data_IF_085679178447
#
_entry.id   IF_085679178447
#
_cell.length_a   1.000
_cell.length_b   1.000
_cell.length_c   1.000
_cell.angle_alpha   90.00
_cell.angle_beta   90.00
_cell.angle_gamma   90.00
#
_symmetry.space_group_name_H-M   'P 1'
#
loop_
_entity.id
_entity.type
_entity.pdbx_description
1 polymer ?
#
# COMPACT_ATOMS: atom_id res chain seq x y z
N UNK A 1 10.70 20.28 -8.14
CA UNK A 1 10.08 19.23 -7.17
C UNK A 1 10.56 19.05 -6.08
N UNK A 2 11.60 18.25 -6.31
CA UNK A 2 12.83 17.05 -5.84
C UNK A 2 13.21 18.02 -4.40
N UNK A 3 13.67 19.33 -4.51
CA UNK A 3 14.39 20.22 -3.61
C UNK A 3 12.90 20.72 -2.66
N UNK A 4 12.05 20.96 -3.22
CA UNK A 4 10.50 21.63 -2.76
C UNK A 4 10.23 20.52 -1.24
N UNK A 5 10.18 19.26 -2.18
CA UNK A 5 9.72 17.69 -0.96
C UNK A 5 10.76 17.94 0.17
N UNK A 6 12.09 17.61 -0.48
CA UNK A 6 12.99 17.69 0.21
C UNK A 6 13.27 18.69 1.84
N UNK A 7 13.17 20.25 1.12
CA UNK A 7 12.75 21.51 2.37
C UNK A 7 11.52 20.98 2.87
N UNK A 8 10.38 20.55 2.53
CA UNK A 8 9.28 20.12 3.36
C UNK A 8 9.53 19.30 3.99
N UNK A 9 10.42 18.31 3.91
CA UNK A 9 10.98 16.98 5.13
C UNK A 9 11.62 17.65 6.01
N UNK A 10 12.05 18.43 5.63
CA UNK A 10 13.49 18.98 6.79
C UNK A 10 12.34 19.66 7.64
N UNK A 11 11.64 21.09 6.71
CA UNK A 11 10.72 21.71 7.54
C UNK A 11 9.76 21.16 8.99
N UNK A 12 9.21 20.11 8.03
CA UNK A 12 8.02 19.46 9.08
C UNK A 12 8.78 18.41 10.10
N UNK A 13 9.77 17.95 9.98
CA UNK A 13 10.81 17.25 11.08
C UNK A 13 11.64 18.35 12.19
N UNK A 14 11.75 19.80 11.45
CA UNK A 14 12.00 20.45 12.60
C UNK A 14 10.98 20.50 13.67
N UNK A 15 9.87 20.93 12.78
CA UNK A 15 8.74 21.60 13.73
C UNK A 15 8.14 20.33 14.30
N UNK A 16 8.25 19.23 14.01
CA UNK A 16 8.26 17.88 15.42
C UNK A 16 8.50 18.41 16.25
N UNK A 17 9.93 18.20 16.06
CA UNK A 17 11.29 18.27 17.20
C UNK A 17 11.27 19.99 18.09
N UNK A 18 10.41 20.66 17.19
CA UNK A 18 10.25 22.27 18.36
C UNK A 18 8.80 21.72 19.07
N UNK A 19 7.81 21.30 18.73
CA UNK A 19 6.71 21.04 19.20
C UNK A 19 6.57 20.11 20.56
N UNK A 20 7.39 18.83 20.37
CA UNK A 20 7.95 17.84 21.33
C UNK A 20 8.56 18.07 22.21
N UNK A 21 9.61 19.64 22.15
CA UNK A 21 10.53 19.52 22.72
C UNK A 21 11.84 18.51 22.62
N UNK A 22 11.84 17.81 21.56
CA UNK A 22 12.66 16.17 21.44
C UNK A 22 12.23 15.07 22.26
N UNK A 23 11.25 15.37 23.13
CA UNK A 23 10.57 14.43 23.82
C UNK A 23 9.58 13.32 23.12
N UNK A 24 9.43 11.74 23.57
CA UNK A 24 8.48 11.49 23.14
C UNK A 24 6.94 11.72 24.11
N UNK A 25 5.98 11.68 23.82
CA UNK A 25 4.92 11.24 24.59
C UNK A 25 4.39 10.72 24.26
N UNK A 26 4.26 9.61 25.44
CA UNK A 26 3.43 8.27 26.00
C UNK A 26 3.00 8.35 27.15
N UNK A 27 1.56 7.71 27.37
CA UNK A 27 0.94 6.82 26.36
C UNK A 27 0.08 7.59 25.75
N UNK A 28 -0.69 7.12 24.55
CA UNK A 28 -1.62 7.60 23.55
C UNK A 28 -3.15 7.74 24.27
N UNK A 29 -3.87 8.65 23.97
CA UNK A 29 -5.11 8.42 24.95
C UNK A 29 -6.03 6.88 24.30
N UNK A 30 -6.50 6.52 25.22
CA UNK A 30 -6.92 4.91 24.67
C UNK A 30 -8.40 4.98 23.75
N UNK A 31 -8.95 6.46 23.36
CA UNK A 31 -9.94 6.24 22.52
C UNK A 31 -9.45 6.80 20.91
N UNK A 32 -7.81 7.25 20.98
CA UNK A 32 -7.04 7.47 19.42
C UNK A 32 -6.88 5.96 19.32
N UNK A 33 -6.14 4.75 20.69
CA UNK A 33 -5.78 3.51 20.28
C UNK A 33 -7.16 2.69 19.87
N UNK A 34 -7.78 2.84 20.27
CA UNK A 34 -9.40 1.78 20.19
C UNK A 34 -9.81 2.10 18.08
N UNK A 35 -9.27 3.81 18.06
CA UNK A 35 -9.78 3.72 16.30
C UNK A 35 -8.82 2.91 15.58
N UNK A 36 -7.14 3.11 15.87
CA UNK A 36 -6.00 3.10 15.31
C UNK A 36 -5.68 1.58 15.22
N UNK A 37 -5.50 0.99 16.40
CA UNK A 37 -4.56 -0.31 16.91
C UNK A 37 -5.49 -1.08 17.77
N UNK A 38 -6.81 -0.95 17.98
CA UNK A 38 -7.77 -1.97 18.72
C UNK A 38 -7.91 -2.84 17.71
N UNK A 39 -8.58 -3.94 18.36
CA UNK A 39 -9.28 -5.27 17.17
C UNK A 39 -10.73 -5.42 17.23
N UNK A 40 -11.05 -5.60 16.11
CA UNK A 40 -12.65 -5.83 15.82
C UNK A 40 -12.99 -6.55 17.17
N UNK A 41 -13.98 -6.22 17.70
CA UNK A 41 -14.82 -7.18 18.81
C UNK A 41 -15.51 -8.71 17.88
N UNK A 42 -15.20 -9.50 19.17
CA UNK A 42 -15.99 -10.65 18.47
C UNK A 42 -17.46 -10.79 18.75
N UNK A 43 -18.36 -9.82 17.28
CA UNK A 43 -19.97 -10.34 17.95
C UNK A 43 -20.61 -11.69 17.49
N UNK A 44 -19.93 -12.55 17.33
CA UNK A 44 -20.53 -14.22 17.36
C UNK A 44 -20.23 -14.60 18.66
N UNK A 45 -19.53 -14.25 19.43
CA UNK A 45 -19.57 -15.28 20.47
C UNK A 45 -18.48 -16.06 20.79
N UNK A 46 -17.37 -16.17 19.90
CA UNK A 46 -16.30 -17.35 19.89
C UNK A 46 -15.88 -17.02 21.64
N UNK A 47 -15.87 -18.13 22.13
CA UNK A 47 -15.04 -18.44 23.44
C UNK A 47 -13.44 -17.91 23.36
N UNK A 48 -12.62 -18.23 24.73
CA UNK A 48 -11.72 -17.64 24.96
C UNK A 48 -10.76 -18.55 24.04
N UNK A 49 -9.81 -17.80 22.91
CA UNK A 49 -8.67 -18.29 22.03
C UNK A 49 -8.94 -18.08 20.61
N UNK A 50 -10.35 -17.73 19.84
CA UNK A 50 -10.92 -18.18 18.41
C UNK A 50 -11.75 -16.94 18.40
N UNK A 51 -11.07 -16.19 17.50
CA UNK A 51 -12.61 -14.78 17.03
C UNK A 51 -13.04 -15.22 15.80
N UNK A 52 -14.78 -15.96 15.98
CA UNK A 52 -15.69 -16.35 15.53
C UNK A 52 -15.60 -15.49 13.79
N UNK A 53 -15.93 -14.00 14.50
CA UNK A 53 -16.04 -12.73 13.44
C UNK A 53 -14.92 -12.45 12.64
N UNK A 54 -13.53 -12.52 13.02
CA UNK A 54 -12.74 -12.81 11.83
C UNK A 54 -12.78 -13.99 10.68
N UNK A 55 -13.00 -15.14 11.32
CA UNK A 55 -12.94 -16.26 10.58
C UNK A 55 -14.38 -15.96 9.32
N UNK A 56 -15.03 -15.42 9.91
CA UNK A 56 -16.84 -15.25 9.15
C UNK A 56 -16.44 -14.11 8.07
N UNK A 57 -16.05 -13.34 8.38
CA UNK A 57 -15.45 -12.20 7.45
C UNK A 57 -14.55 -12.72 6.12
N UNK A 58 -13.58 -13.66 6.65
CA UNK A 58 -12.86 -13.68 5.73
C UNK A 58 -13.40 -15.10 4.70
N UNK A 59 -14.79 -15.89 4.96
CA UNK A 59 -15.17 -16.16 3.96
C UNK A 59 -16.11 -15.77 3.34
N UNK A 60 -16.47 -14.52 4.00
CA UNK A 60 -16.99 -13.60 3.26
C UNK A 60 -16.16 -13.03 1.73
N UNK A 61 -15.41 -12.72 2.32
CA UNK A 61 -14.37 -11.67 1.17
C UNK A 61 -13.71 -12.82 0.18
N UNK A 62 -14.25 -14.11 0.68
CA UNK A 62 -14.09 -15.23 -1.00
C UNK A 62 -14.79 -15.48 -1.49
N UNK A 63 -16.37 -15.39 -0.91
CA UNK A 63 -17.00 -15.14 -1.74
C UNK A 63 -17.41 -14.18 -2.56
N UNK A 64 -16.81 -13.09 -2.10
CA UNK A 64 -17.12 -12.19 -2.30
C UNK A 64 -16.42 -11.69 -4.24
N UNK A 65 -14.97 -12.20 -3.58
CA UNK A 65 -13.99 -12.70 -4.51
C UNK A 65 -14.41 -13.43 -5.78
N UNK A 66 -14.76 -14.24 -5.69
CA UNK A 66 -15.38 -15.72 -6.21
C UNK A 66 -16.58 -14.97 -7.21
N UNK A 67 -17.45 -14.40 -6.72
CA UNK A 67 -18.47 -13.49 -7.31
C UNK A 67 -18.36 -12.48 -8.24
N UNK A 68 -16.95 -11.75 -7.79
CA UNK A 68 -16.64 -11.02 -8.79
C UNK A 68 -15.78 -11.84 -9.81
N UNK A 69 -14.55 -12.30 -9.44
CA UNK A 69 -14.42 -13.01 -10.60
C UNK A 69 -15.01 -13.72 -11.58
N UNK A 70 -16.35 -14.76 -11.45
CA UNK A 70 -17.02 -14.92 -12.13
C UNK A 70 -18.01 -13.77 -12.95
N UNK A 71 -18.44 -13.37 -12.40
CA UNK A 71 -19.56 -11.87 -12.83
C UNK A 71 -18.41 -11.44 -14.21
N UNK A 72 -17.03 -11.14 -14.12
CA UNK A 72 -16.20 -10.10 -14.48
C UNK A 72 -16.28 -11.19 -16.06
N UNK A 73 -15.73 -12.94 -15.70
CA UNK A 73 -15.82 -13.37 -16.58
C UNK A 73 -17.06 -13.83 -17.27
N UNK A 74 -18.24 -13.73 -17.14
CA UNK A 74 -19.72 -14.03 -17.81
C UNK A 74 -20.03 -12.63 -18.70
N UNK A 75 -19.08 -11.15 -18.14
CA UNK A 75 -19.26 -10.68 -18.68
C UNK A 75 -17.72 -9.86 -20.21
N UNK A 76 -17.08 -10.67 -20.06
CA UNK A 76 -16.27 -10.80 -20.78
C UNK A 76 -16.21 -12.03 -22.30
N UNK A 77 -16.69 -13.19 -21.48
CA UNK A 77 -17.50 -14.13 -22.36
C UNK A 77 -18.97 -13.35 -23.59
N UNK A 78 -19.73 -12.82 -22.37
CA UNK A 78 -21.07 -12.17 -23.47
C UNK A 78 -20.29 -10.95 -24.19
N UNK A 79 -19.48 -10.41 -23.99
CA UNK A 79 -18.85 -9.43 -25.00
C UNK A 79 -17.74 -10.00 -25.88
N UNK A 80 -17.85 -11.22 -26.38
CA UNK A 80 -16.76 -12.23 -27.13
C UNK A 80 -15.69 -11.94 -27.09
N UNK A 81 -14.86 -11.67 -26.36
CA UNK A 81 -14.04 -12.25 -25.60
C UNK A 81 -13.30 -13.41 -25.29
N UNK A 82 -11.81 -13.34 -25.62
CA UNK A 82 -11.05 -15.08 -25.49
C UNK A 82 -10.93 -14.57 -23.92
N UNK A 83 -11.74 -16.14 -23.43
CA UNK A 83 -11.91 -15.97 -21.94
C UNK A 83 -10.92 -16.91 -21.41
N UNK A 84 -9.86 -16.71 -20.44
CA UNK A 84 -8.92 -18.03 -19.87
C UNK A 84 -9.37 -19.45 -19.65
N UNK A 85 -9.41 -20.68 -19.80
CA UNK A 85 -9.72 -21.28 -20.04
C UNK A 85 -10.53 -21.86 -18.01
N UNK A 86 -11.75 -22.72 -17.72
CA UNK A 86 -12.02 -22.76 -16.54
C UNK A 86 -11.20 -22.97 -15.57
N UNK A 87 -10.41 -24.42 -15.83
CA UNK A 87 -9.34 -24.62 -14.79
C UNK A 87 -8.79 -23.46 -14.30
N UNK A 88 -8.08 -22.69 -15.31
CA UNK A 88 -6.85 -22.13 -14.66
C UNK A 88 -7.32 -20.79 -13.65
N UNK A 89 -8.68 -20.59 -14.35
CA UNK A 89 -9.42 -19.31 -13.36
C UNK A 89 -9.71 -20.09 -12.02
N UNK A 90 -10.12 -21.23 -12.32
CA UNK A 90 -10.87 -22.15 -10.77
C UNK A 90 -9.37 -22.49 -9.77
N UNK A 91 -8.48 -23.02 -10.56
CA UNK A 91 -6.78 -22.80 -9.44
C UNK A 91 -6.58 -21.37 -9.35
N UNK A 92 -6.39 -20.34 -10.02
CA UNK A 92 -5.89 -19.19 -9.10
C UNK A 92 -7.03 -19.19 -8.20
N UNK A 93 -8.27 -19.00 -8.11
CA UNK A 93 -9.00 -18.59 -7.50
C UNK A 93 -9.22 -19.52 -6.31
N UNK A 94 -9.22 -21.17 -6.18
CA UNK A 94 -8.76 -21.63 -4.96
C UNK A 94 -7.86 -21.48 -4.42
N UNK A 95 -6.72 -20.88 -4.58
CA UNK A 95 -5.17 -20.79 -4.36
C UNK A 95 -5.30 -19.04 -3.40
N UNK A 96 -5.97 -18.17 -4.13
CA UNK A 96 -5.79 -17.13 -3.37
C UNK A 96 -6.90 -17.19 -2.23
N UNK A 97 -7.98 -18.12 -2.48
CA UNK A 97 -8.66 -17.99 -1.25
C UNK A 97 -8.44 -18.92 -0.29
N UNK A 98 -7.55 -19.88 -0.47
CA UNK A 98 -6.62 -20.98 0.65
C UNK A 98 -5.78 -19.90 1.25
N UNK A 99 -5.10 -18.91 0.72
CA UNK A 99 -4.14 -17.93 0.96
C UNK A 99 -4.86 -16.92 2.15
N UNK A 100 -6.18 -16.51 2.22
CA UNK A 100 -6.86 -15.42 2.63
C UNK A 100 -7.24 -16.16 3.51
N UNK A 101 -7.99 -17.20 3.64
CA UNK A 101 -8.59 -18.26 4.50
C UNK A 101 -7.49 -18.72 5.79
N UNK A 102 -6.45 -18.76 5.04
CA UNK A 102 -5.40 -19.38 6.13
C UNK A 102 -4.57 -17.98 6.96
N UNK A 103 -4.56 -16.78 6.10
CA UNK A 103 -4.52 -15.84 6.81
C UNK A 103 -5.40 -15.33 8.33
N UNK A 104 -6.62 -15.05 7.37
CA UNK A 104 -7.37 -15.47 8.48
C UNK A 104 -7.95 -16.12 9.64
N UNK A 105 -7.50 -17.39 9.37
CA UNK A 105 -7.99 -18.29 10.42
C UNK A 105 -6.25 -18.19 11.21
N UNK A 106 -4.97 -17.49 11.22
CA UNK A 106 -3.92 -16.74 11.92
C UNK A 106 -4.67 -15.51 12.67
N UNK A 107 -4.98 -14.72 12.09
CA UNK A 107 -5.62 -13.88 12.82
C UNK A 107 -6.77 -13.69 13.99
N UNK A 108 -7.36 -14.61 13.80
CA UNK A 108 -8.79 -15.62 13.85
C UNK A 108 -8.21 -15.97 15.60
N UNK A 109 -7.16 -16.77 15.63
CA UNK A 109 -6.27 -17.71 16.24
C UNK A 109 -5.39 -16.60 17.56
N UNK A 110 -5.29 -15.33 17.27
CA UNK A 110 -4.84 -14.21 17.89
C UNK A 110 -6.10 -13.48 18.75
N UNK A 111 -5.76 -11.85 18.40
CA UNK A 111 -7.13 -11.06 18.72
C UNK A 111 -8.23 -10.74 17.25
N UNK A 112 -8.37 -11.36 16.47
CA UNK A 112 -9.18 -11.14 15.29
C UNK A 112 -8.34 -9.87 14.34
N UNK A 113 -9.37 -8.76 13.64
CA UNK A 113 -8.55 -8.25 12.71
C UNK A 113 -8.15 -7.00 13.00
N UNK A 114 -7.44 -6.26 13.32
CA UNK A 114 -7.01 -5.19 14.26
C UNK A 114 -7.42 -3.86 13.02
N UNK A 115 -7.93 -2.69 14.00
CA UNK A 115 -8.01 -2.03 12.87
C UNK A 115 -7.31 -1.00 11.90
N UNK A 116 -6.06 -1.01 12.42
CA UNK A 116 -4.88 -0.60 11.32
C UNK A 116 -5.11 -1.30 10.14
N UNK A 117 -5.26 -2.42 10.14
CA UNK A 117 -5.71 -3.97 8.62
C UNK A 117 -6.46 -2.99 8.00
N UNK A 118 -7.98 -2.53 8.62
CA UNK A 118 -9.40 -2.45 8.04
C UNK A 118 -8.93 -0.76 7.52
N UNK A 119 -8.27 0.07 8.08
CA UNK A 119 -7.72 1.49 7.51
C UNK A 119 -6.89 1.04 6.35
N UNK A 120 -5.69 0.09 6.40
CA UNK A 120 -5.24 -0.02 4.88
C UNK A 120 -6.25 -0.61 4.01
N UNK A 121 -7.16 -1.58 3.91
CA UNK A 121 -7.90 -2.02 3.10
C UNK A 121 -8.22 -1.39 2.35
N UNK A 122 -9.39 -0.31 3.21
CA UNK A 122 -10.37 1.06 2.46
C UNK A 122 -9.26 2.14 1.72
N UNK A 123 -8.52 2.04 2.40
CA UNK A 123 -7.68 3.51 1.47
C UNK A 123 -6.68 2.48 0.38
N UNK A 124 -6.89 1.63 0.14
CA UNK A 124 -6.34 0.14 -1.46
C UNK A 124 -7.72 0.39 -2.24
N UNK A 125 -9.01 0.39 -1.05
CA UNK A 125 -10.14 0.31 -2.25
C UNK A 125 -10.74 1.55 -3.01
N UNK A 126 -10.07 2.42 -2.24
CA UNK A 126 -10.55 4.04 -2.95
C UNK A 126 -9.41 4.34 -3.73
N UNK A 127 -8.00 4.01 -3.03
CA UNK A 127 -7.07 4.20 -4.20
C UNK A 127 -7.01 3.97 -5.58
N UNK A 128 -7.70 2.23 -5.47
CA UNK A 128 -7.75 1.38 -6.82
C UNK A 128 -8.90 1.75 -7.10
N UNK A 129 -10.07 2.38 -6.52
CA UNK A 129 -11.35 2.58 -8.12
C UNK A 129 -10.57 4.14 -8.34
N UNK A 130 -10.57 5.10 -7.49
CA UNK A 130 -9.94 6.42 -8.46
C UNK A 130 -8.67 5.90 -9.24
N UNK A 131 -7.50 4.89 -9.30
CA UNK A 131 -6.90 4.96 -10.56
C UNK A 131 -6.98 4.51 -11.58
N UNK A 132 -8.25 3.72 -11.25
CA UNK A 132 -8.44 3.04 -12.89
C UNK A 132 -9.54 3.23 -13.14
N UNK A 133 -10.73 4.09 -12.29
CA UNK A 133 -12.09 4.39 -12.54
C UNK A 133 -12.54 6.07 -13.22
N UNK A 134 -11.72 6.45 -12.38
CA UNK A 134 -11.75 8.08 -12.01
C UNK A 134 -11.18 8.85 -13.50
N UNK A 135 -11.51 10.16 -13.99
CA UNK A 135 -10.77 11.20 -14.90
C UNK A 135 -9.42 11.39 -14.20
N UNK A 136 -9.50 11.79 -12.65
CA UNK A 136 -8.44 12.35 -12.13
C UNK A 136 -6.73 11.40 -12.04
N UNK A 137 -7.59 9.75 -11.57
CA UNK A 137 -6.54 8.77 -12.01
C UNK A 137 -5.89 8.51 -13.55
N UNK A 138 -6.66 8.43 -14.40
CA UNK A 138 -6.26 8.52 -16.18
C UNK A 138 -5.40 9.88 -16.15
N UNK A 139 -5.44 11.42 -15.59
CA UNK A 139 -4.99 12.01 -15.61
C UNK A 139 -3.28 12.20 -15.06
N UNK A 140 -3.44 11.33 -13.86
CA UNK A 140 -2.00 11.05 -13.77
C UNK A 140 -1.22 10.29 -14.02
N UNK A 141 -2.15 9.28 -15.04
CA UNK A 141 -1.06 8.38 -15.51
C UNK A 141 -0.37 9.21 -17.07
N UNK A 142 -1.56 9.92 -17.29
CA UNK A 142 -1.24 10.75 -19.03
C UNK A 142 -0.34 11.85 -18.40
N UNK A 143 -0.01 12.91 -17.09
CA UNK A 143 1.01 13.33 -17.38
C UNK A 143 2.34 12.88 -16.78
N UNK A 144 2.33 11.23 -16.22
CA UNK A 144 3.12 11.02 -15.70
C UNK A 144 3.66 10.53 -17.18
N UNK A 145 3.09 9.55 -17.95
CA UNK A 145 3.43 8.98 -19.26
C UNK A 145 4.20 10.66 -20.55
N UNK A 146 3.89 11.51 -20.69
CA UNK A 146 3.88 12.72 -21.79
C UNK A 146 3.20 14.17 -20.68
N UNK A 147 3.73 14.77 -20.08
CA UNK A 147 2.92 15.91 -19.86
C UNK A 147 3.13 17.16 -20.76
N UNK A 148 3.67 16.80 -21.91
CA UNK A 148 3.87 18.23 -23.14
C UNK A 148 2.81 17.60 -24.22
N UNK A 149 2.19 16.24 -24.48
CA UNK A 149 1.22 15.90 -25.11
C UNK A 149 -0.10 15.77 -23.95
N UNK A 150 -0.23 15.84 -22.68
CA UNK A 150 -1.03 15.99 -21.88
C UNK A 150 -1.46 17.43 -22.03
N UNK A 151 -0.35 18.08 -21.29
CA UNK A 151 -0.92 19.70 -21.79
C UNK A 151 -1.51 20.38 -23.10
N UNK A 152 -1.14 19.72 -23.68
CA UNK A 152 -1.53 20.31 -25.77
C UNK A 152 -2.95 19.23 -25.78
N UNK A 153 -3.50 18.41 -25.08
CA UNK A 153 -4.55 17.73 -25.30
C UNK A 153 -5.46 18.91 -24.46
N UNK A 154 -4.87 19.69 -23.79
CA UNK A 154 -5.93 20.89 -22.79
C UNK A 154 -5.83 20.53 -21.58
N UNK A 155 -5.18 19.52 -20.78
CA UNK A 155 -5.84 18.97 -19.47
C UNK A 155 -4.75 20.18 -18.37
N UNK A 156 -4.89 20.72 -17.58
CA UNK A 156 -3.93 21.71 -16.59
C UNK A 156 -3.00 20.62 -15.53
N UNK A 157 -2.17 20.59 -16.28
CA UNK A 157 -0.82 19.96 -15.42
C UNK A 157 -0.39 20.12 -14.29
N UNK A 158 -0.62 21.87 -14.14
CA UNK A 158 0.00 22.40 -12.50
C UNK A 158 -1.42 21.82 -11.57
N UNK A 159 -2.64 21.57 -11.95
CA UNK A 159 -3.40 21.16 -10.81
C UNK A 159 -3.17 19.75 -10.82
N UNK A 160 -3.20 19.04 -11.74
CA UNK A 160 -2.44 17.34 -11.70
C UNK A 160 -1.44 17.57 -10.42
N UNK A 161 -0.48 17.90 -10.96
CA UNK A 161 0.79 18.03 -9.51
C UNK A 161 0.41 18.38 -8.82
N UNK A 162 -0.44 19.59 -8.60
CA UNK A 162 -1.11 20.00 -7.03
C UNK A 162 -1.86 18.96 -6.34
N UNK A 163 -2.95 18.06 -6.99
CA UNK A 163 -3.73 17.24 -6.32
C UNK A 163 -2.39 15.92 -5.86
N UNK A 164 -1.72 15.52 -7.22
CA UNK A 164 -1.03 14.61 -6.52
C UNK A 164 0.12 14.73 -5.03
N UNK A 165 0.57 16.16 -4.64
CA UNK A 165 0.91 16.45 -3.93
C UNK A 165 0.32 16.53 -2.23
N UNK A 166 -1.01 17.46 -2.73
CA UNK A 166 -2.32 17.48 -1.41
C UNK A 166 -2.85 15.59 -1.31
N UNK A 167 -2.85 14.59 -2.03
CA UNK A 167 -3.06 13.56 -1.76
C UNK A 167 -2.12 12.50 -0.81
N UNK A 168 -0.81 12.68 -1.30
CA UNK A 168 0.30 12.52 -0.76
C UNK A 168 0.53 13.29 0.76
N UNK A 169 0.23 14.23 1.00
CA UNK A 169 0.08 14.89 2.19
C UNK A 169 -0.90 14.48 3.13
N UNK A 170 -2.47 13.42 2.40
CA UNK A 170 -3.16 13.29 3.50
C UNK A 170 -2.61 11.96 3.42
N UNK A 171 -2.30 11.02 2.49
CA UNK A 171 -2.25 9.72 3.40
C UNK A 171 -0.35 9.52 4.02
N UNK A 172 0.29 10.75 4.18
CA UNK A 172 1.17 10.70 4.85
C UNK A 172 0.91 10.63 6.55
N UNK A 173 -0.21 12.08 6.73
CA UNK A 173 -0.83 11.87 7.85
C UNK A 173 -1.78 11.02 8.37
N UNK A 174 -2.30 10.26 7.42
CA UNK A 174 -3.38 9.05 8.01
C UNK A 174 -2.04 7.71 8.75
N UNK A 175 -1.05 7.54 7.59
CA UNK A 175 0.18 6.63 7.79
C UNK A 175 0.44 6.98 9.16
N UNK A 176 1.28 8.22 9.12
CA UNK A 176 1.96 9.17 10.54
C UNK A 176 0.45 8.61 12.20
N UNK A 177 -0.73 8.63 11.88
CA UNK A 177 -1.58 8.43 12.65
C UNK A 177 -1.35 7.05 13.51
N UNK A 178 -1.45 5.91 12.01
CA UNK A 178 -1.35 4.33 12.71
C UNK A 178 -0.39 4.10 13.20
N UNK A 179 0.54 4.99 12.87
CA UNK A 179 2.27 4.50 13.31
C UNK A 179 2.58 5.05 14.44
N UNK A 180 1.49 6.17 15.02
CA UNK A 180 1.56 6.80 16.03
C UNK A 180 0.86 5.71 17.60
N UNK A 181 -0.17 5.42 16.84
CA UNK A 181 -0.98 4.16 17.35
C UNK A 181 -0.62 2.78 17.86
N UNK A 182 0.38 2.25 16.89
CA UNK A 182 0.99 1.23 16.94
C UNK A 182 2.03 1.03 17.89
N UNK A 183 2.63 2.27 17.98
CA UNK A 183 3.82 2.67 18.83
C UNK A 183 3.37 3.07 20.08
N UNK A 184 2.03 3.45 19.81
CA UNK A 184 1.34 3.93 21.27
C UNK A 184 2.12 5.35 21.89
N UNK A 185 2.75 6.08 21.38
CA UNK A 185 3.59 6.69 21.16
C UNK A 185 3.76 7.96 20.51
N UNK A 186 4.15 8.96 20.60
CA UNK A 186 4.68 10.07 19.75
C UNK A 186 5.83 10.01 20.19
N UNK A 187 7.02 10.28 18.87
CA UNK A 187 8.10 10.46 18.80
C UNK A 187 8.90 11.35 18.06
N UNK A 188 9.57 12.24 17.62
CA UNK A 188 10.14 13.26 16.57
C UNK A 188 10.90 12.58 15.69
N UNK A 189 11.82 11.72 15.91
CA UNK A 189 12.55 10.69 15.32
C UNK A 189 11.61 9.12 14.78
N UNK A 190 9.91 9.36 14.92
CA UNK A 190 9.18 8.30 14.09
C UNK A 190 9.33 8.39 12.64
N UNK A 191 8.92 7.43 12.05
CA UNK A 191 8.74 7.35 10.36
C UNK A 191 10.38 7.70 9.61
N UNK A 192 11.46 7.83 10.25
CA UNK A 192 12.78 8.24 9.73
C UNK A 192 12.90 6.97 8.59
N UNK A 193 12.84 7.12 7.57
CA UNK A 193 13.60 6.43 6.16
C UNK A 193 12.09 5.10 5.78
N UNK A 194 10.66 5.96 6.38
CA UNK A 194 10.28 5.35 6.04
C UNK A 194 9.66 5.29 4.32
N UNK A 195 9.99 6.78 4.20
CA UNK A 195 10.00 7.23 2.69
C UNK A 195 10.72 6.36 1.68
N UNK A 196 12.21 5.79 1.91
CA UNK A 196 12.57 4.62 1.49
C UNK A 196 11.73 3.76 1.06
N UNK A 197 11.54 2.43 2.11
CA UNK A 197 10.78 1.39 2.08
C UNK A 197 9.20 1.83 1.43
N UNK A 198 9.10 3.24 1.10
CA UNK A 198 7.61 3.38 0.56
C UNK A 198 7.86 3.60 -1.46
N UNK A 199 8.99 4.65 -1.22
CA UNK A 199 9.72 4.25 -2.88
C UNK A 199 10.35 2.77 -3.11
N UNK A 200 11.21 2.29 -2.24
CA UNK A 200 11.51 0.55 -2.54
C UNK A 200 9.89 0.16 -2.81
N UNK A 201 8.75 -0.07 -2.58
CA UNK A 201 7.52 -0.99 -2.58
C UNK A 201 6.88 -0.51 -4.00
N UNK A 202 6.98 0.52 -4.20
CA UNK A 202 6.09 1.47 -5.57
C UNK A 202 7.10 0.79 -6.59
N UNK A 203 8.70 0.85 -6.62
CA UNK A 203 9.66 0.29 -7.90
C UNK A 203 9.33 -0.87 -7.72
N UNK A 204 9.15 -1.87 -6.64
CA UNK A 204 8.92 -3.51 -6.62
C UNK A 204 7.95 -3.81 -7.02
N UNK A 205 6.83 -2.69 -6.81
CA UNK A 205 5.54 -3.02 -7.49
C UNK A 205 4.96 -2.64 -8.86
N UNK A 206 5.94 -2.10 -9.15
CA UNK A 206 6.21 -1.83 -10.98
C UNK A 206 5.49 -0.61 -11.53
N UNK A 207 5.95 0.58 -10.13
CA UNK A 207 6.00 1.49 -10.92
C UNK A 207 7.09 2.23 -11.31
N UNK A 208 6.95 3.08 -12.09
CA UNK A 208 8.09 3.71 -13.19
C UNK A 208 8.11 5.10 -12.54
N UNK A 209 9.66 5.01 -12.87
CA UNK A 209 10.88 6.05 -12.57
C UNK A 209 10.48 7.17 -13.12
N UNK A 210 9.99 7.11 -14.52
CA UNK A 210 9.51 7.75 -15.61
C UNK A 210 8.07 8.52 -15.87
N UNK A 211 7.24 7.73 -14.13
CA UNK A 211 5.80 8.08 -14.49
C UNK A 211 5.39 7.45 -15.43
N UNK A 212 3.55 7.43 -15.19
CA UNK A 212 2.63 6.64 -16.63
C UNK A 212 2.66 5.51 -16.61
N UNK A 213 3.10 4.55 -15.64
CA UNK A 213 2.65 3.24 -15.23
C UNK A 213 3.31 2.99 -13.67
N UNK A 214 1.61 2.04 -13.48
CA UNK A 214 1.99 1.38 -12.07
C UNK A 214 0.22 0.95 -12.08
N UNK A 215 0.44 0.56 -11.03
CA UNK A 215 -0.71 -0.26 -10.17
C UNK A 215 -0.89 -0.12 -8.66
N UNK A 216 -1.54 0.27 -7.98
CA UNK A 216 -1.86 0.13 -6.70
C UNK A 216 -2.24 -1.29 -6.18
N UNK A 217 -2.68 -1.95 -6.48
CA UNK A 217 -2.38 -3.71 -6.44
C UNK A 217 -1.18 -3.86 -6.06
N UNK A 218 0.16 -3.57 -7.31
CA UNK A 218 1.07 -3.80 -7.64
C UNK A 218 2.26 -3.45 -6.30
N UNK A 219 1.93 -2.17 -6.00
CA UNK A 219 2.47 -1.57 -5.12
C UNK A 219 2.17 -2.37 -3.44
N UNK A 220 1.18 -2.28 -2.87
CA UNK A 220 0.59 -3.14 -1.99
C UNK A 220 1.59 -4.90 -2.02
N UNK A 221 1.79 -5.07 -2.96
CA UNK A 221 2.84 -6.48 -3.21
C UNK A 221 4.14 -6.23 -3.16
N UNK A 222 4.62 -4.87 -3.59
CA UNK A 222 6.31 -4.51 -3.30
C UNK A 222 5.99 -4.18 -1.84
N UNK A 223 4.96 -3.56 -0.80
CA UNK A 223 4.89 -3.09 0.28
C UNK A 223 5.45 -4.20 1.34
N UNK A 224 4.40 -5.48 1.10
CA UNK A 224 4.25 -6.51 1.85
C UNK A 224 5.85 -7.32 1.59
N UNK A 225 6.38 -7.15 0.73
CA UNK A 225 8.02 -7.78 0.43
C UNK A 225 8.55 -6.86 0.99
N UNK A 226 8.41 -5.34 1.06
CA UNK A 226 9.63 -4.98 1.87
C UNK A 226 9.29 -5.05 3.47
N UNK A 227 8.49 -5.21 3.99
CA UNK A 227 7.45 -5.47 5.37
C UNK A 227 8.11 -6.66 5.72
N UNK A 228 8.29 -7.90 4.71
CA UNK A 228 8.83 -9.00 5.15
C UNK A 228 10.16 -8.89 5.64
N UNK A 229 11.22 -8.44 4.32
CA UNK A 229 12.33 -7.69 4.47
C UNK A 229 13.00 -7.72 6.06
N UNK A 230 11.79 -6.26 6.17
CA UNK A 230 12.70 -5.25 7.42
C UNK A 230 12.33 -6.46 8.94
N UNK A 231 10.90 -6.86 8.52
CA UNK A 231 10.50 -8.22 9.80
C UNK A 231 12.03 -9.00 9.98
N UNK A 232 11.77 -9.58 9.05
CA UNK A 232 13.37 -11.24 8.64
C UNK A 232 14.45 -10.11 9.16
N UNK A 233 14.86 -9.08 8.91
CA UNK A 233 16.51 -8.53 8.81
C UNK A 233 16.29 -8.19 10.89
N UNK A 234 14.83 -8.04 11.29
CA UNK A 234 15.05 -7.80 12.42
C UNK A 234 14.81 -9.09 13.56
N UNK A 235 14.01 -10.03 13.01
CA UNK A 235 14.18 -11.63 13.84
C UNK A 235 15.48 -11.75 13.92
N UNK A 236 16.61 -11.63 12.56
CA UNK A 236 17.90 -12.37 12.41
C UNK A 236 18.73 -11.22 12.93
N UNK A 237 18.47 -10.61 13.93
CA UNK A 237 18.99 -9.26 14.76
C UNK A 237 19.58 -8.67 14.51
N UNK A 238 19.89 -8.62 12.97
CA UNK A 238 20.96 -7.40 11.43
C UNK A 238 20.60 -6.17 12.46
N UNK A 239 22.14 -5.77 12.77
CA UNK A 239 22.05 -4.17 12.89
C UNK A 239 21.61 -2.87 11.84
N UNK A 240 20.66 -2.35 12.23
CA UNK A 240 20.18 -1.42 11.48
C UNK A 240 20.50 -0.50 10.70
N UNK A 241 22.16 -0.12 10.69
CA UNK A 241 22.76 0.47 9.69
C UNK A 241 23.02 -0.31 8.72
N UNK A 242 23.19 -2.04 8.81
CA UNK A 242 23.21 -2.84 8.00
C UNK A 242 21.85 -3.30 7.29
N UNK A 243 20.72 -2.91 7.61
CA UNK A 243 19.22 -2.93 7.14
C UNK A 243 18.86 -2.11 6.41
N UNK A 244 20.03 -1.17 6.40
CA UNK A 244 19.53 0.67 5.57
C UNK A 244 20.71 0.34 4.47
N UNK A 245 22.01 -0.47 4.21
CA UNK A 245 22.31 -0.49 3.15
C UNK A 245 21.64 -1.91 2.66
N UNK A 246 21.26 -3.10 3.12
CA UNK A 246 20.09 -3.78 2.28
C UNK A 246 18.98 -3.04 1.49
N UNK A 247 18.08 -2.30 2.36
CA UNK A 247 17.33 -1.68 1.36
C UNK A 247 17.51 -0.97 0.49
N UNK A 248 18.95 -0.33 0.50
CA UNK A 248 19.79 0.88 -0.94
C UNK A 248 19.94 0.03 -1.82
N UNK A 249 20.70 -1.32 -1.45
CA UNK A 249 20.85 -2.15 -2.28
C UNK A 249 19.83 -2.85 -3.32
N UNK A 250 18.55 -3.26 -2.50
CA UNK A 250 17.33 -3.56 -2.86
C UNK A 250 16.77 -2.53 -3.99
N UNK A 251 16.74 -1.45 -3.23
CA UNK A 251 16.08 -0.43 -4.46
C UNK A 251 16.98 0.14 -5.44
N UNK A 252 18.33 0.09 -5.39
CA UNK A 252 19.08 0.24 -6.70
C UNK A 252 18.87 -1.59 -7.73
N UNK A 253 18.69 -2.36 -7.53
CA UNK A 253 18.96 -3.42 -8.02
C UNK A 253 17.20 -3.38 -8.81
N UNK A 254 15.65 -2.92 -7.78
CA UNK A 254 14.77 -2.54 -8.17
C UNK A 254 14.63 -1.50 -9.56
N UNK A 255 14.96 -0.71 -9.03
CA UNK A 255 15.48 0.67 -10.61
C UNK A 255 16.21 0.52 -11.67
N UNK A 256 17.70 -0.84 -11.05
CA UNK A 256 18.19 -0.96 -12.32
C UNK A 256 17.07 -2.03 -13.66
N UNK A 257 16.54 -2.91 -12.77
CA UNK A 257 15.02 -3.78 -13.29
C UNK A 257 14.23 -2.94 -14.27
N UNK A 258 13.71 -2.26 -13.56
CA UNK A 258 12.77 -1.13 -14.45
C UNK A 258 13.65 -0.25 -15.67
N UNK A 259 14.56 -0.20 -15.66
CA UNK A 259 15.12 0.62 -16.81
C UNK A 259 15.37 -0.47 -17.23
N UNK A 260 16.19 -1.00 -17.36
CA UNK A 260 16.66 -2.29 -18.50
C UNK A 260 15.34 -2.93 -19.19
N UNK A 261 14.40 -3.35 -18.18
CA UNK A 261 13.21 -4.06 -18.82
C UNK A 261 12.66 -2.79 -19.78
N UNK A 262 12.71 -1.99 -19.59
CA UNK A 262 11.75 -0.91 -20.50
C UNK A 262 12.63 -0.96 -21.83
N UNK A 263 13.73 -0.70 -21.60
CA UNK A 263 15.02 -0.37 -22.86
C UNK A 263 14.89 -1.55 -23.81
N UNK A 264 14.55 -2.33 -23.28
CA UNK A 264 14.49 -3.72 -24.64
C UNK A 264 13.24 -3.46 -24.69
N UNK A 265 12.10 -3.42 -24.40
CA UNK A 265 10.88 -2.93 -24.68
C UNK A 265 10.58 -2.05 -25.73
N UNK A 266 11.67 -0.99 -25.95
CA UNK A 266 11.91 -0.13 -26.84
C UNK A 266 12.86 -0.32 -28.08
N UNK A 267 13.72 -1.46 -27.94
CA UNK A 267 14.07 -2.00 -29.17
C UNK A 267 13.66 -3.02 -30.21
N UNK A 268 12.41 -3.57 -29.48
CA UNK A 268 11.40 -4.73 -30.16
C UNK A 268 10.52 -3.86 -30.76
N UNK A 269 10.10 -2.90 -30.76
CA UNK A 269 9.45 -2.02 -31.71
C UNK A 269 10.14 -1.57 -33.14
#
# INVERSE_FOLDING_TARGET
PFIVTLAGMLAFRGLSNVVLEGQTLAPMPDAYLALFNNYIPDFLGGGEGFNRTCFVVGIIVCIVYVALVMKNRADRAKKGYSVESFGGVAVKMVLICAVVLAFMFRLAQYKGIPNSLLWVVVIIAIYTYIASKTTTGRYFYAVGGNEKATKLSGIDTNKVYFLAYLNMGLLAAIAGMVTMARLNSSNPQAGTNFEMDAIGACFIGGASAYGGTGTVPGVIIGALLMGVLNLGMSIMGIDQNIQKVVKGMVLLAAVIFDVVSKRKSFIVK
#
